data_IF_699800687111
#
_entry.id   IF_699800687111
#
_cell.length_a   1.000
_cell.length_b   1.000
_cell.length_c   1.000
_cell.angle_alpha   90.00
_cell.angle_beta   90.00
_cell.angle_gamma   90.00
#
_symmetry.space_group_name_H-M   'P 1'
#
loop_
_entity.id
_entity.type
_entity.pdbx_description
1 polymer ?
#
# COMPACT_ATOMS: atom_id res chain seq x y z
N UNK A 1 12.65 -3.71 1.50
CA UNK A 1 12.29 -2.22 1.13
C UNK A 1 12.52 -1.70 -0.12
N UNK A 2 13.65 -1.71 -0.70
CA UNK A 2 13.88 -1.34 -2.21
C UNK A 2 13.55 -1.57 -2.82
N UNK A 3 12.81 -3.07 -3.24
CA UNK A 3 12.16 -3.41 -4.11
C UNK A 3 11.00 -2.66 -4.07
N UNK A 4 9.90 -2.37 -2.83
CA UNK A 4 8.87 -2.07 -2.80
C UNK A 4 9.00 -0.22 -3.17
N UNK A 5 10.29 0.67 -2.67
CA UNK A 5 10.10 1.98 -3.29
C UNK A 5 10.48 1.82 -4.47
N UNK A 6 11.10 1.19 -5.30
CA UNK A 6 11.11 1.00 -6.59
C UNK A 6 9.48 0.70 -7.80
N UNK A 7 9.13 -0.32 -6.94
CA UNK A 7 7.42 -0.70 -7.47
C UNK A 7 6.34 0.06 -7.51
N UNK A 8 6.69 1.12 -6.30
CA UNK A 8 5.65 2.53 -5.72
C UNK A 8 6.19 3.75 -6.51
N UNK A 9 7.40 3.65 -7.57
CA UNK A 9 8.07 4.77 -7.98
C UNK A 9 8.02 6.17 -6.80
N UNK A 10 8.74 5.67 -5.74
CA UNK A 10 8.77 6.58 -4.64
C UNK A 10 9.97 7.31 -4.59
N UNK A 11 10.90 7.26 -5.68
CA UNK A 11 12.34 8.17 -6.15
C UNK A 11 13.09 8.44 -5.13
N UNK A 12 13.28 7.52 -3.77
CA UNK A 12 14.36 7.66 -3.09
C UNK A 12 14.42 6.24 -2.50
N UNK A 13 15.35 6.10 -1.96
CA UNK A 13 16.11 5.06 -1.22
C UNK A 13 15.58 5.73 0.47
N UNK A 14 15.20 4.66 1.23
CA UNK A 14 14.65 4.41 2.68
C UNK A 14 15.53 3.05 3.47
N UNK A 15 16.14 3.77 4.57
CA UNK A 15 17.06 2.75 4.93
C UNK A 15 16.48 2.77 6.36
N UNK A 16 16.54 2.25 7.62
CA UNK A 16 16.79 2.14 8.88
C UNK A 16 18.07 1.38 9.44
N UNK A 17 18.67 2.58 10.64
CA UNK A 17 19.74 1.55 11.56
C UNK A 17 19.47 0.77 12.68
N UNK A 18 20.15 0.28 13.02
CA UNK A 18 20.00 -0.53 14.00
C UNK A 18 19.34 0.47 15.28
N UNK A 19 18.63 1.49 15.55
CA UNK A 19 17.44 2.07 16.29
C UNK A 19 16.26 2.33 15.36
N UNK A 20 16.20 1.56 14.25
CA UNK A 20 14.98 2.38 13.79
C UNK A 20 14.20 3.43 13.24
N UNK A 21 15.95 4.52 13.38
CA UNK A 21 15.79 5.78 12.77
C UNK A 21 15.77 5.72 11.41
N UNK A 22 15.01 6.51 10.75
CA UNK A 22 15.14 6.15 9.28
C UNK A 22 16.24 7.46 8.64
N UNK A 23 17.07 7.24 7.59
CA UNK A 23 17.70 8.18 6.55
C UNK A 23 17.17 7.65 5.12
N UNK A 24 17.09 8.46 4.93
CA UNK A 24 15.39 8.84 3.19
C UNK A 24 17.05 9.53 2.82
N UNK A 25 17.16 9.11 1.40
CA UNK A 25 18.35 9.51 0.49
C UNK A 25 17.64 9.92 -1.04
N UNK A 26 17.12 10.81 -1.66
CA UNK A 26 17.27 11.46 -2.92
C UNK A 26 17.89 10.52 -4.40
N UNK A 27 16.79 11.01 -5.18
CA UNK A 27 17.53 10.22 -6.70
C UNK A 27 18.80 10.66 -6.63
N UNK A 28 19.45 12.03 -6.21
CA UNK A 28 21.33 12.47 -6.11
C UNK A 28 21.92 11.90 -4.98
N UNK A 29 21.43 11.30 -3.75
CA UNK A 29 22.09 10.96 -2.63
C UNK A 29 21.96 11.80 -1.40
N UNK A 30 21.07 12.69 -1.91
CA UNK A 30 21.32 13.76 -0.61
C UNK A 30 20.33 13.52 0.34
N UNK A 31 21.05 13.43 1.59
CA UNK A 31 20.11 13.35 2.66
C UNK A 31 18.60 13.81 2.70
N UNK A 32 17.22 13.72 3.12
CA UNK A 32 16.09 14.23 2.91
C UNK A 32 15.56 14.04 4.04
N UNK A 33 14.68 14.66 4.45
CA UNK A 33 13.77 14.29 5.91
C UNK A 33 12.71 14.14 5.41
N UNK A 34 12.15 13.26 5.99
CA UNK A 34 10.95 12.63 5.40
C UNK A 34 9.57 13.97 4.86
N UNK A 35 9.36 14.75 6.35
CA UNK A 35 8.82 15.61 5.60
C UNK A 35 9.10 16.77 4.56
N UNK A 36 10.09 16.76 3.95
CA UNK A 36 10.52 17.39 2.78
C UNK A 36 10.14 16.71 1.32
N UNK A 37 9.10 15.43 1.64
CA UNK A 37 8.11 14.95 0.40
C UNK A 37 6.76 15.59 0.79
N UNK A 38 6.23 15.38 -1.39
CA UNK A 38 5.05 15.73 -0.75
C UNK A 38 3.95 14.79 0.14
N UNK A 39 2.97 15.13 -0.04
CA UNK A 39 1.76 13.92 0.65
C UNK A 39 1.93 12.29 -0.03
N UNK A 40 1.94 12.80 -1.58
CA UNK A 40 1.58 11.24 -2.34
C UNK A 40 3.33 10.53 -2.30
N UNK A 41 4.32 11.21 -2.14
CA UNK A 41 5.55 10.54 -2.28
C UNK A 41 5.61 10.24 -0.54
N UNK A 42 5.46 10.42 0.45
CA UNK A 42 5.41 10.02 1.34
C UNK A 42 4.66 9.02 1.69
N UNK A 43 3.39 8.80 1.37
CA UNK A 43 2.36 7.90 1.07
C UNK A 43 3.23 6.77 0.43
N UNK A 44 3.90 6.66 -0.58
CA UNK A 44 4.17 5.56 -0.66
C UNK A 44 5.28 4.91 -0.18
N UNK A 45 6.31 6.17 0.54
CA UNK A 45 7.29 5.56 1.21
C UNK A 45 6.43 5.01 2.54
N UNK A 46 5.36 5.19 3.18
CA UNK A 46 4.84 4.30 3.88
C UNK A 46 4.23 3.33 3.54
N UNK A 47 3.87 3.19 2.67
CA UNK A 47 3.35 1.75 1.95
C UNK A 47 4.34 0.65 1.22
N UNK A 48 5.77 0.91 0.81
CA UNK A 48 7.26 0.83 0.55
C UNK A 48 7.07 -0.06 1.97
N UNK A 49 7.38 0.64 3.00
CA UNK A 49 7.67 0.55 4.81
C UNK A 49 6.69 -0.70 5.01
N UNK A 50 5.50 -0.48 4.95
CA UNK A 50 4.54 -1.08 5.54
C UNK A 50 4.44 -2.71 4.69
N UNK A 51 4.57 -2.94 3.58
CA UNK A 51 4.73 -4.35 2.90
C UNK A 51 6.11 -4.81 2.84
N UNK A 52 7.00 -4.11 3.35
CA UNK A 52 8.88 -4.61 3.65
C UNK A 52 8.05 -5.29 5.12
N UNK A 53 7.54 -4.42 6.23
CA UNK A 53 7.47 -5.00 7.08
C UNK A 53 6.68 -6.47 7.24
N UNK A 54 5.83 -6.56 6.33
CA UNK A 54 4.61 -7.91 6.17
C UNK A 54 5.44 -9.15 5.83
N UNK A 55 6.53 -8.67 5.00
CA UNK A 55 7.26 -9.28 4.66
C UNK A 55 8.33 -10.26 5.55
N UNK A 56 9.28 -9.05 6.44
CA UNK A 56 9.93 -9.83 7.56
C UNK A 56 9.03 -10.76 8.41
N UNK A 57 7.68 -9.94 8.72
CA UNK A 57 6.61 -10.78 10.07
C UNK A 57 6.66 -12.33 9.21
N UNK A 58 6.13 -12.32 7.83
CA UNK A 58 6.17 -13.62 7.33
C UNK A 58 7.41 -14.69 7.41
N UNK A 59 8.75 -13.96 7.28
CA UNK A 59 10.13 -14.59 7.10
C UNK A 59 10.39 -15.08 8.41
N UNK A 60 9.41 -14.53 9.43
CA UNK A 60 9.97 -14.52 11.25
C UNK A 60 8.88 -15.66 11.64
N UNK A 61 7.72 -15.74 11.16
CA UNK A 61 6.48 -16.21 11.96
C UNK A 61 6.26 -17.59 11.26
N UNK A 62 5.88 -18.66 12.25
CA UNK A 62 5.12 -20.08 12.01
C UNK A 62 3.47 -19.71 11.35
N UNK A 63 3.30 -18.70 11.39
CA UNK A 63 1.77 -17.87 11.52
C UNK A 63 1.53 -16.95 9.98
N UNK A 64 0.92 -18.32 9.44
CA UNK A 64 0.60 -17.35 7.60
C UNK A 64 -1.11 -17.14 7.80
N UNK A 65 -1.07 -15.41 7.58
CA UNK A 65 -2.17 -15.09 7.40
C UNK A 65 -2.63 -15.65 5.83
N UNK A 66 -3.74 -16.07 5.61
CA UNK A 66 -4.46 -16.67 4.55
C UNK A 66 -5.03 -15.01 3.95
N UNK A 67 -5.35 -14.37 4.93
CA UNK A 67 -6.55 -13.55 4.54
C UNK A 67 -5.85 -11.64 4.99
N UNK A 68 -6.27 -10.58 4.13
CA UNK A 68 -5.81 -9.46 4.54
C UNK A 68 -6.65 -8.41 4.26
N UNK A 69 -7.44 -7.55 5.30
CA UNK A 69 -7.85 -6.66 4.70
C UNK A 69 -7.28 -4.95 4.89
N UNK A 70 -7.34 -4.26 3.75
CA UNK A 70 -6.36 -3.02 3.75
C UNK A 70 -7.70 -1.79 3.82
N UNK A 71 -7.81 -1.25 4.73
CA UNK A 71 -9.69 -0.57 5.17
C UNK A 71 -8.27 1.29 4.36
N UNK A 72 -9.15 1.89 3.94
CA UNK A 72 -8.82 3.13 3.35
C UNK A 72 -7.24 3.30 2.32
N UNK A 73 -6.49 2.01 2.28
CA UNK A 73 -5.38 2.43 1.81
C UNK A 73 -5.15 2.99 0.56
N UNK A 74 -5.75 2.96 -0.24
CA UNK A 74 -6.38 3.70 -1.49
C UNK A 74 -6.40 5.17 -1.34
N UNK A 75 -7.14 5.51 -0.44
CA UNK A 75 -8.12 7.03 -0.37
C UNK A 75 -7.52 8.22 -0.01
N UNK A 76 -6.26 8.38 0.56
CA UNK A 76 -5.92 9.58 1.00
C UNK A 76 -4.15 9.57 -0.01
N UNK A 77 -4.04 10.65 -0.12
CA UNK A 77 -2.63 11.34 -0.99
C UNK A 77 -2.32 10.55 -2.53
N UNK A 78 -2.55 10.15 -2.80
CA UNK A 78 -2.25 8.86 -4.02
C UNK A 78 -3.23 9.59 -5.47
N UNK A 79 -2.63 10.24 -6.02
CA UNK A 79 -2.84 10.22 -7.58
C UNK A 79 -3.32 9.06 -8.17
N UNK A 80 -4.23 8.87 -9.31
CA UNK A 80 -4.40 7.82 -10.19
C UNK A 80 -3.23 6.72 -10.92
N UNK A 81 -2.40 7.52 -10.76
CA UNK A 81 -1.25 6.17 -11.30
C UNK A 81 -0.49 5.74 -10.10
N UNK A 82 -0.21 6.43 -8.80
CA UNK A 82 -0.27 5.72 -7.58
C UNK A 82 -1.09 4.94 -6.90
N UNK A 83 -2.45 4.90 -7.09
CA UNK A 83 -3.47 3.80 -7.27
C UNK A 83 -3.13 2.44 -7.86
N UNK A 84 -3.00 3.01 -9.14
CA UNK A 84 -2.37 1.52 -10.34
C UNK A 84 -1.02 1.05 -9.95
N UNK A 85 -0.19 1.30 -9.27
CA UNK A 85 0.78 0.68 -8.86
C UNK A 85 0.58 0.27 -7.60
N UNK A 86 -0.03 0.51 -6.94
CA UNK A 86 -0.40 -0.07 -4.94
C UNK A 86 -1.43 -1.17 -5.44
N UNK A 87 -2.25 -1.34 -6.59
CA UNK A 87 -3.22 -2.39 -7.03
C UNK A 87 -2.27 -3.38 -7.58
N UNK A 88 -1.03 -2.79 -8.31
CA UNK A 88 0.04 -4.07 -8.96
C UNK A 88 0.89 -4.48 -8.09
N UNK A 89 1.26 -3.91 -6.98
CA UNK A 89 1.82 -4.77 -5.64
C UNK A 89 1.02 -5.46 -4.96
N UNK A 90 -0.43 -5.09 -4.85
CA UNK A 90 -0.84 -5.87 -3.96
C UNK A 90 -1.66 -7.23 -4.39
N UNK A 91 -1.77 -7.24 -6.26
CA UNK A 91 -2.02 -8.64 -6.90
C UNK A 91 -0.62 -9.46 -6.81
N UNK A 92 0.41 -8.88 -7.03
CA UNK A 92 1.50 -9.57 -6.92
C UNK A 92 1.59 -9.95 -5.97
N UNK A 93 1.45 -9.75 -4.51
CA UNK A 93 1.75 -10.12 -3.06
C UNK A 93 0.44 -11.30 -2.91
N UNK A 94 -0.77 -11.30 -3.51
CA UNK A 94 -1.88 -11.80 -3.19
C UNK A 94 -1.48 -13.55 -3.83
N UNK A 95 -0.93 -13.19 -4.96
CA UNK A 95 -0.47 -14.27 -5.99
C UNK A 95 0.72 -14.91 -5.28
N UNK A 96 1.54 -14.11 -5.11
CA UNK A 96 3.01 -15.10 -4.54
C UNK A 96 2.78 -15.68 -3.05
N UNK A 97 1.82 -14.64 -2.19
CA UNK A 97 1.73 -15.43 -0.82
C UNK A 97 0.28 -16.33 -0.72
N UNK A 98 -0.50 -16.81 -1.71
CA UNK A 98 -1.40 -17.11 -2.13
C UNK A 98 -2.42 -16.52 -0.71
N UNK A 99 -2.91 -15.64 -0.74
CA UNK A 99 -3.54 -14.37 0.10
C UNK A 99 -5.30 -14.21 -0.59
N UNK A 100 -6.04 -13.70 0.18
CA UNK A 100 -7.10 -13.30 -0.15
C UNK A 100 -6.75 -11.84 0.17
N UNK A 101 -6.71 -10.91 -0.60
CA UNK A 101 -7.20 -9.53 -0.09
C UNK A 101 -8.03 -8.83 -0.27
N UNK A 102 -8.78 -8.06 0.19
CA UNK A 102 -9.59 -7.32 1.05
C UNK A 102 -9.36 -5.81 0.61
N UNK A 103 -10.02 -5.19 0.22
CA UNK A 103 -9.82 -3.46 -0.34
C UNK A 103 -10.85 -2.96 0.18
N UNK A 104 -10.85 -2.12 1.11
CA UNK A 104 -11.88 -1.02 1.36
C UNK A 104 -11.92 0.22 1.67
N UNK A 105 -13.05 1.09 0.21
CA UNK A 105 -11.73 2.03 -0.20
C UNK A 105 -13.83 2.98 -0.77
N UNK A 106 -12.99 4.46 -0.58
CA UNK A 106 -14.46 5.28 -1.23
C UNK A 106 -13.98 5.53 -2.85
N UNK A 107 -13.02 5.21 -3.16
CA UNK A 107 -12.80 5.38 -4.54
C UNK A 107 -13.52 4.68 -6.17
N UNK A 108 -14.78 5.00 -6.01
CA UNK A 108 -15.53 4.24 -6.74
C UNK A 108 -15.16 3.29 -7.91
N UNK A 109 -15.84 3.40 -9.18
CA UNK A 109 -15.69 2.66 -10.32
C UNK A 109 -14.20 2.61 -11.24
N UNK A 110 -13.54 3.98 -10.55
CA UNK A 110 -11.56 4.00 -10.81
C UNK A 110 -10.89 2.45 -11.31
N UNK A 111 -11.52 1.82 -9.86
CA UNK A 111 -10.38 1.15 -9.51
C UNK A 111 -10.88 -0.83 -9.97
N UNK A 112 -11.70 -0.65 -10.64
CA UNK A 112 -12.49 -1.97 -10.46
C UNK A 112 -11.96 -2.92 -11.73
N UNK A 113 -11.48 -2.62 -12.59
CA UNK A 113 -10.75 -3.60 -13.42
C UNK A 113 -9.50 -4.11 -13.38
N UNK A 114 -9.05 -3.72 -12.06
CA UNK A 114 -7.77 -4.34 -11.44
C UNK A 114 -8.13 -5.11 -10.50
N UNK A 115 -9.92 -5.17 -10.20
CA UNK A 115 -10.08 -6.08 -8.62
C UNK A 115 -11.10 -7.08 -9.45
N UNK A 116 -10.86 -8.42 -8.83
CA UNK A 116 -11.33 -9.38 -9.45
C UNK A 116 -12.90 -10.17 -8.99
N UNK A 117 -13.24 -9.36 -8.11
CA UNK A 117 -14.81 -9.15 -7.25
C UNK A 117 -14.93 -7.84 -6.67
N UNK A 118 -15.76 -6.87 -6.87
CA UNK A 118 -16.49 -5.57 -6.14
C UNK A 118 -17.62 -5.66 -5.41
N UNK A 119 -18.00 -5.46 -4.02
CA UNK A 119 -19.20 -5.21 -3.53
C UNK A 119 -19.31 -4.14 -3.25
N UNK A 120 -20.88 -3.21 -3.83
CA UNK A 120 -20.83 -2.00 -2.70
C UNK A 120 -21.72 -1.77 -2.64
N UNK A 121 -21.35 -1.16 -1.52
CA UNK A 121 -22.31 -1.14 -0.35
C UNK A 121 -22.68 0.60 0.02
N UNK A 122 -23.99 1.12 0.05
CA UNK A 122 -24.82 2.13 0.24
C UNK A 122 -25.20 2.26 1.88
N UNK A 123 -25.30 4.29 2.46
CA UNK A 123 -25.90 3.95 3.68
C UNK A 123 -27.13 4.96 3.22
N UNK A 124 -28.33 4.49 3.47
CA UNK A 124 -29.42 4.96 3.38
C UNK A 124 -29.77 4.56 5.15
N UNK A 125 -30.45 6.11 5.06
CA UNK A 125 -31.18 6.25 6.61
C UNK A 125 -30.83 5.61 7.52
N UNK A 126 -29.29 5.36 7.94
CA UNK A 126 -28.27 4.86 8.88
C UNK A 126 -28.02 3.58 8.79
N UNK A 127 -28.98 3.20 8.01
CA UNK A 127 -28.55 1.16 7.47
C UNK A 127 -27.60 1.32 6.25
N UNK A 128 -26.47 0.21 5.77
CA UNK A 128 -25.87 0.27 4.93
C UNK A 128 -26.98 -1.22 4.28
N UNK A 129 -26.80 -1.23 3.13
CA UNK A 129 -27.34 -1.89 2.13
C UNK A 129 -26.26 -2.38 1.42
N UNK A 130 -26.52 -3.63 0.49
CA UNK A 130 -25.72 -4.19 -0.36
C UNK A 130 -26.38 -3.68 -1.79
N UNK A 131 -25.58 -3.28 -2.80
CA UNK A 131 -26.26 -2.77 -3.70
C UNK A 131 -26.10 -4.17 -4.93
N UNK A 132 -27.30 -4.61 -5.39
CA UNK A 132 -27.11 -6.04 -6.32
C UNK A 132 -27.21 -5.09 -7.88
#
# INVERSE_FOLDING_TARGET
MAYYLDKLHANCLCQFDEFFDEQITDEKGELKSYFNFSGGERKRIDLACLFSFLDIRRMQGDVHFSTIFYDELLDSSLDDKGVELVLDVLRERAQKHNENCYIITHRGTTITEKIDNTVFLEKRNNFTYLLT
#
